data_IF_258820612793
#
_entry.id   IF_258820612793
#
_cell.length_a   1.000
_cell.length_b   1.000
_cell.length_c   1.000
_cell.angle_alpha   90.00
_cell.angle_beta   90.00
_cell.angle_gamma   90.00
#
_symmetry.space_group_name_H-M   'P 1'
#
loop_
_entity.id
_entity.type
_entity.pdbx_description
1 polymer ?
#
# COMPACT_ATOMS: atom_id res chain seq x y z
N UNK A 1 0.65 -18.32 40.54
CA UNK A 1 1.07 -17.92 39.46
C UNK A 1 1.47 -18.43 38.21
N UNK A 2 0.19 -19.49 37.90
CA UNK A 2 0.06 -20.47 36.75
C UNK A 2 -1.16 -20.08 35.57
N UNK A 3 -2.00 -18.78 36.19
CA UNK A 3 -3.05 -18.39 34.94
C UNK A 3 -3.03 -17.62 33.28
N UNK A 4 -1.54 -17.44 34.05
CA UNK A 4 -0.74 -16.28 32.42
C UNK A 4 -0.31 -16.81 31.87
N UNK A 5 0.78 -18.20 31.99
CA UNK A 5 1.32 -18.37 30.88
C UNK A 5 0.36 -19.42 29.80
N UNK A 6 -0.34 -19.91 29.94
CA UNK A 6 -1.68 -20.81 29.29
C UNK A 6 -2.69 -19.68 28.33
N UNK A 7 -3.23 -18.62 28.90
CA UNK A 7 -3.71 -17.45 28.01
C UNK A 7 -2.62 -16.59 27.24
N UNK A 8 -1.47 -16.82 27.32
CA UNK A 8 -0.84 -16.28 25.87
C UNK A 8 -0.10 -17.33 25.41
N UNK A 9 -0.01 -18.50 25.39
CA UNK A 9 0.09 -19.91 24.55
C UNK A 9 -0.75 -20.04 23.84
N UNK A 10 -2.43 -20.09 24.32
CA UNK A 10 -3.50 -20.43 23.36
C UNK A 10 -4.06 -19.03 22.30
N UNK A 11 -3.19 -17.84 22.65
CA UNK A 11 -3.50 -16.91 21.99
C UNK A 11 -3.86 -16.82 20.33
N UNK A 12 -1.87 -17.06 20.15
CA UNK A 12 -1.79 -17.74 18.89
C UNK A 12 -2.23 -18.70 18.12
N UNK A 13 -2.75 -19.78 19.31
CA UNK A 13 -3.62 -20.97 18.59
C UNK A 13 -4.75 -20.66 18.12
N UNK A 14 -5.49 -19.99 18.82
CA UNK A 14 -7.09 -19.77 18.80
C UNK A 14 -6.90 -19.02 17.60
N UNK A 15 -6.13 -18.17 17.17
CA UNK A 15 -6.15 -17.05 16.13
C UNK A 15 -5.59 -18.14 15.00
N UNK A 16 -4.82 -18.94 15.07
CA UNK A 16 -4.40 -20.05 14.18
C UNK A 16 -5.58 -20.93 13.32
N UNK A 17 -6.66 -21.28 13.90
CA UNK A 17 -7.43 -22.32 14.47
C UNK A 17 -8.32 -21.13 14.16
N UNK A 18 -9.04 -19.79 13.84
CA UNK A 18 -9.92 -19.05 13.75
C UNK A 18 -9.36 -19.01 12.12
N UNK A 19 -8.07 -18.68 11.88
CA UNK A 19 -7.93 -18.76 10.07
C UNK A 19 -8.13 -20.07 9.60
N UNK A 20 -7.88 -21.21 10.15
CA UNK A 20 -7.96 -22.25 9.32
C UNK A 20 -9.32 -22.67 9.32
N UNK A 21 -10.34 -22.56 10.46
CA UNK A 21 -11.79 -23.58 10.03
C UNK A 21 -12.78 -22.20 10.07
N UNK A 22 -12.53 -20.70 10.08
CA UNK A 22 -13.39 -19.79 10.06
C UNK A 22 -13.78 -19.32 8.46
N UNK A 23 -12.81 -20.00 7.81
CA UNK A 23 -13.42 -19.63 5.91
C UNK A 23 -14.64 -19.77 5.60
N UNK A 24 -14.95 -18.53 5.27
CA UNK A 24 -16.04 -18.27 4.24
C UNK A 24 -14.91 -18.06 2.97
N UNK A 25 -14.16 -19.05 2.53
CA UNK A 25 -13.11 -18.47 1.55
C UNK A 25 -13.93 -18.67 0.37
N UNK A 26 -15.33 -18.77 0.26
CA UNK A 26 -15.79 -18.67 -1.18
C UNK A 26 -16.51 -17.31 -1.76
N UNK A 27 -15.48 -17.14 -2.98
CA UNK A 27 -16.34 -16.12 -3.65
C UNK A 27 -15.89 -14.67 -3.94
N UNK A 28 -14.53 -14.40 -4.26
CA UNK A 28 -13.77 -13.60 -4.88
C UNK A 28 -13.13 -14.42 -6.25
N UNK A 29 -13.79 -14.98 -7.05
CA UNK A 29 -13.01 -15.23 -8.40
C UNK A 29 -12.08 -14.75 -9.31
N UNK A 30 -12.52 -13.30 -9.36
CA UNK A 30 -12.24 -12.25 -10.11
C UNK A 30 -12.79 -10.52 -9.63
N UNK A 31 -12.04 -9.90 -8.98
CA UNK A 31 -12.15 -8.55 -8.63
C UNK A 31 -11.57 -7.45 -8.86
N UNK A 32 -12.09 -6.66 -9.33
CA UNK A 32 -11.30 -4.94 -9.86
C UNK A 32 -12.02 -3.80 -8.81
N UNK A 33 -10.94 -3.51 -8.27
CA UNK A 33 -11.17 -2.26 -7.53
C UNK A 33 -10.19 -1.48 -7.74
N UNK A 34 -10.68 -0.27 -7.72
CA UNK A 34 -10.12 1.26 -8.29
C UNK A 34 -10.39 2.08 -6.65
N UNK A 35 -9.59 2.84 -6.11
CA UNK A 35 -9.58 3.76 -5.33
C UNK A 35 -8.19 4.84 -5.50
N UNK A 36 -8.60 6.04 -3.98
CA UNK A 36 -7.16 6.74 -4.03
C UNK A 36 -6.66 7.04 -2.92
N UNK A 37 -5.60 7.05 -3.23
CA UNK A 37 -4.33 6.90 -1.70
C UNK A 37 -4.90 8.43 -0.41
N UNK A 38 -4.56 7.82 0.38
CA UNK A 38 -4.87 8.38 1.50
C UNK A 38 -4.03 9.41 2.22
N UNK A 39 -2.78 8.66 2.20
CA UNK A 39 -1.54 9.63 2.25
C UNK A 39 -0.42 9.25 1.77
N UNK A 40 0.52 9.34 1.81
CA UNK A 40 1.89 9.08 1.35
C UNK A 40 3.09 9.79 2.13
N UNK A 41 3.97 9.00 2.85
CA UNK A 41 5.45 9.84 3.58
C UNK A 41 6.78 9.74 3.03
N UNK A 42 7.08 10.14 2.98
CA UNK A 42 8.71 10.46 2.07
C UNK A 42 9.76 10.01 3.47
N UNK A 43 10.66 9.27 2.53
CA UNK A 43 11.32 8.56 3.48
C UNK A 43 12.41 9.57 4.05
N UNK A 44 12.79 10.61 4.01
CA UNK A 44 13.79 12.18 4.20
C UNK A 44 12.70 13.07 5.12
N UNK A 45 13.59 12.53 6.32
CA UNK A 45 12.97 13.23 7.63
C UNK A 45 13.24 14.71 7.41
N UNK A 46 13.79 15.71 6.74
CA UNK A 46 13.67 16.91 5.41
C UNK A 46 12.36 17.45 4.86
N UNK A 47 11.87 16.25 4.21
CA UNK A 47 11.22 16.31 3.07
C UNK A 47 9.69 16.20 3.85
N UNK A 48 8.60 16.79 3.96
CA UNK A 48 7.13 16.80 4.63
C UNK A 48 6.36 16.70 3.11
N UNK A 49 5.40 15.65 3.38
CA UNK A 49 3.99 15.59 2.74
C UNK A 49 3.54 16.68 2.61
N UNK A 50 3.08 17.74 2.01
CA UNK A 50 1.83 18.11 1.83
C UNK A 50 0.08 17.67 1.92
N UNK A 51 0.11 16.07 1.26
CA UNK A 51 -0.75 15.23 0.54
C UNK A 51 -0.69 14.72 -0.27
N UNK A 52 -1.49 13.43 -0.40
CA UNK A 52 -1.39 12.92 -1.86
C UNK A 52 -2.47 12.51 -2.37
N UNK A 53 -2.15 12.31 -3.96
CA UNK A 53 -3.79 12.03 -4.80
C UNK A 53 -3.23 11.83 -6.19
N UNK A 54 -4.04 10.56 -6.10
CA UNK A 54 -3.96 9.92 -7.58
C UNK A 54 -5.14 8.60 -7.20
N UNK A 55 -5.11 7.47 -8.03
CA UNK A 55 -5.05 6.43 -8.37
C UNK A 55 -4.47 5.31 -8.03
N UNK A 56 -5.38 4.16 -7.85
CA UNK A 56 -4.65 2.75 -7.79
C UNK A 56 -5.85 1.51 -8.60
N UNK A 57 -5.08 1.21 -9.37
CA UNK A 57 -6.28 -0.28 -9.70
C UNK A 57 -5.86 -1.45 -9.67
N UNK A 58 -6.07 -2.27 -8.87
CA UNK A 58 -5.94 -3.63 -8.71
C UNK A 58 -7.26 -4.26 -9.34
N UNK A 59 -6.44 -5.74 -9.23
CA UNK A 59 -7.06 -7.33 -10.11
C UNK A 59 -6.72 -8.03 -9.17
N UNK A 60 -7.94 -8.62 -8.70
CA UNK A 60 -7.81 -9.97 -7.67
C UNK A 60 -7.84 -11.43 -8.26
N UNK A 61 -6.89 -11.91 -8.06
CA UNK A 61 -7.08 -13.32 -8.82
C UNK A 61 -7.88 -14.39 -7.98
N UNK A 62 -8.50 -15.59 -8.17
CA UNK A 62 -9.24 -16.54 -7.26
C UNK A 62 -8.00 -17.17 -6.91
N UNK A 63 -6.87 -17.30 -6.71
CA UNK A 63 -5.80 -17.85 -5.69
C UNK A 63 -5.44 -16.70 -4.37
N UNK A 64 -6.37 -16.06 -4.36
CA UNK A 64 -6.23 -15.00 -2.75
C UNK A 64 -4.70 -13.92 -3.19
N UNK A 65 -4.47 -13.85 -4.55
CA UNK A 65 -3.02 -13.15 -4.95
C UNK A 65 -3.93 -12.62 -5.99
N UNK A 66 -3.31 -10.88 -5.90
CA UNK A 66 -3.97 -9.78 -7.05
C UNK A 66 -2.42 -9.21 -7.36
N UNK A 67 -2.87 -8.42 -8.40
CA UNK A 67 -1.71 -7.27 -9.20
C UNK A 67 -2.51 -6.19 -9.29
N UNK A 68 -1.81 -4.79 -9.03
CA UNK A 68 -2.13 -3.22 -8.85
C UNK A 68 -1.28 -2.72 -9.64
N UNK A 69 -1.64 -1.73 -10.19
CA UNK A 69 -1.70 -0.43 -10.76
C UNK A 69 -1.39 0.64 -9.71
N UNK A 70 -0.64 1.39 -9.35
CA UNK A 70 -0.67 2.63 -8.63
C UNK A 70 -0.06 3.55 -9.07
N UNK A 71 -1.00 4.82 -9.36
CA UNK A 71 -0.12 6.36 -10.16
C UNK A 71 -0.60 7.14 -9.65
N UNK A 72 0.38 8.14 -8.48
CA UNK A 72 -0.06 8.87 -7.49
C UNK A 72 0.69 9.87 -7.36
N UNK A 73 0.55 11.62 -7.18
CA UNK A 73 1.34 12.83 -6.97
C UNK A 73 1.56 12.88 -5.63
N UNK A 74 2.47 12.91 -4.89
CA UNK A 74 2.59 13.68 -3.58
C UNK A 74 3.12 15.13 -3.85
N UNK A 75 2.30 15.55 -3.00
CA UNK A 75 2.73 17.36 -3.41
C UNK A 75 4.28 17.59 -2.13
N UNK A 76 5.14 17.98 -2.55
CA UNK A 76 6.03 18.67 -1.42
C UNK A 76 5.75 19.66 -0.47
N UNK A 77 5.72 19.63 0.84
CA UNK A 77 5.70 21.52 1.66
C UNK A 77 6.37 22.18 1.24
N UNK A 78 7.78 21.83 1.02
CA UNK A 78 8.92 22.57 1.24
C UNK A 78 8.41 23.04 -0.68
N UNK A 79 9.08 24.15 -0.70
CA UNK A 79 8.85 25.76 -2.19
C UNK A 79 10.10 25.15 -2.47
N UNK A 80 10.66 24.29 -3.72
CA UNK A 80 12.21 24.46 -4.69
C UNK A 80 11.69 25.55 -5.35
N UNK A 81 12.74 26.47 -5.45
CA UNK A 81 12.76 27.42 -6.61
C UNK A 81 10.81 28.22 -6.28
N UNK A 82 10.58 28.69 -5.49
CA UNK A 82 8.50 29.17 -5.32
C UNK A 82 7.63 28.70 -5.94
N UNK A 83 7.93 27.33 -6.36
CA UNK A 83 6.78 26.58 -7.53
C UNK A 83 6.75 25.07 -6.02
N UNK A 84 5.59 25.01 -6.29
CA UNK A 84 5.12 23.90 -5.54
C UNK A 84 5.67 22.20 -6.18
N UNK A 85 6.69 21.69 -6.06
CA UNK A 85 7.23 20.28 -6.29
C UNK A 85 6.29 19.11 -5.84
N UNK A 86 6.33 18.35 -6.94
CA UNK A 86 5.34 17.18 -6.86
C UNK A 86 6.28 15.93 -7.44
N UNK A 87 6.00 14.94 -6.40
CA UNK A 87 6.92 13.43 -7.12
C UNK A 87 5.79 13.30 -7.20
N UNK A 88 5.78 12.39 -8.60
CA UNK A 88 4.80 11.56 -9.61
C UNK A 88 5.47 9.77 -9.24
N UNK A 89 4.26 9.56 -8.59
CA UNK A 89 4.70 7.32 -8.73
C UNK A 89 4.09 6.83 -9.29
N UNK A 90 4.62 5.72 -10.31
CA UNK A 90 3.86 4.88 -10.81
C UNK A 90 4.21 3.66 -10.27
N UNK A 91 3.59 3.02 -9.60
CA UNK A 91 4.09 1.28 -8.96
C UNK A 91 3.25 0.10 -9.56
N UNK A 92 3.93 -0.77 -9.32
CA UNK A 92 3.19 -2.29 -9.70
C UNK A 92 3.27 -3.21 -8.23
N UNK A 93 2.04 -3.37 -8.18
CA UNK A 93 1.96 -3.84 -6.75
C UNK A 93 1.31 -5.30 -6.81
N UNK A 94 2.17 -6.60 -5.87
CA UNK A 94 1.68 -7.76 -6.08
C UNK A 94 1.05 -7.90 -4.46
N UNK A 95 -0.67 -8.43 -4.18
CA UNK A 95 -0.74 -8.48 -2.62
C UNK A 95 -1.77 -9.56 -2.60
N UNK A 96 -1.65 -10.38 -1.45
CA UNK A 96 -2.13 -11.33 -1.09
C UNK A 96 -3.41 -11.18 0.00
N UNK A 97 -4.71 -11.44 -0.16
CA UNK A 97 -5.66 -11.01 0.60
C UNK A 97 -5.43 -12.44 2.08
N UNK A 98 -5.22 -11.40 2.96
CA UNK A 98 -4.67 -12.55 4.32
C UNK A 98 -6.45 -13.16 4.76
N UNK A 99 -6.67 -14.61 5.05
CA UNK A 99 -7.95 -15.46 5.43
C UNK A 99 -8.59 -14.64 6.46
N UNK A 100 -9.41 -13.46 6.83
CA UNK A 100 -9.48 -13.24 8.19
C UNK A 100 -11.45 -13.20 8.07
N UNK A 101 -12.19 -13.56 8.46
CA UNK A 101 -13.46 -14.44 8.43
C UNK A 101 -14.17 -12.80 8.44
N UNK A 102 -13.82 -11.30 8.75
CA UNK A 102 -14.82 -9.96 8.98
C UNK A 102 -14.38 -9.29 8.10
N UNK A 103 -13.37 -8.67 8.04
CA UNK A 103 -12.79 -7.79 7.13
C UNK A 103 -11.59 -8.56 5.89
N UNK A 104 -11.70 -8.35 4.85
CA UNK A 104 -10.70 -8.72 3.77
C UNK A 104 -9.65 -7.52 3.85
N UNK A 105 -8.36 -8.09 4.54
CA UNK A 105 -7.39 -7.31 4.73
C UNK A 105 -6.41 -8.30 3.07
N UNK A 106 -5.99 -6.92 2.62
CA UNK A 106 -5.10 -7.30 1.86
C UNK A 106 -3.68 -6.95 2.41
N UNK A 107 -2.24 -7.57 2.07
CA UNK A 107 -0.98 -6.97 2.08
C UNK A 107 -0.56 -7.00 0.53
N UNK A 108 0.43 -6.12 0.87
CA UNK A 108 1.34 -5.99 -0.57
C UNK A 108 2.80 -5.54 -0.79
N UNK A 109 3.45 -5.92 -1.71
CA UNK A 109 4.55 -5.18 -1.97
C UNK A 109 4.76 -4.98 -3.32
N UNK A 110 5.04 -3.49 -3.48
CA UNK A 110 4.86 -2.39 -4.63
C UNK A 110 6.57 -2.29 -4.84
N UNK A 111 6.68 -2.20 -6.25
CA UNK A 111 7.77 -1.57 -7.34
C UNK A 111 7.52 -0.27 -8.01
N UNK A 112 8.32 0.33 -8.16
CA UNK A 112 7.88 1.53 -9.51
C UNK A 112 9.26 2.09 -9.75
N UNK A 113 8.44 3.69 -10.40
CA UNK A 113 9.29 4.49 -10.60
C UNK A 113 9.24 5.94 -9.55
N UNK A 114 9.52 6.83 -9.93
CA UNK A 114 9.23 8.09 -8.59
C UNK A 114 9.85 9.55 -9.68
N UNK A 115 9.25 10.22 -9.91
CA UNK A 115 9.53 11.32 -11.05
C UNK A 115 9.49 12.54 -10.43
N UNK A 116 10.39 13.60 -10.32
CA UNK A 116 10.23 15.05 -9.69
C UNK A 116 9.34 16.06 -10.51
N UNK A 117 8.43 16.42 -10.40
CA UNK A 117 7.67 17.00 -10.97
C UNK A 117 7.71 18.11 -10.64
N UNK A 118 8.50 19.49 -11.58
CA UNK A 118 8.28 20.45 -11.16
C UNK A 118 8.67 21.60 -12.63
N UNK A 119 7.96 23.27 -12.22
CA UNK A 119 7.78 23.87 -13.85
C UNK A 119 9.40 23.68 -14.34
N UNK A 120 10.40 23.97 -13.33
CA UNK A 120 11.44 24.37 -13.85
C UNK A 120 12.56 23.47 -13.59
N UNK A 121 12.71 22.14 -12.36
CA UNK A 121 13.77 21.79 -12.01
C UNK A 121 13.31 20.32 -12.96
N UNK A 122 12.34 19.81 -13.55
CA UNK A 122 11.84 18.39 -13.43
C UNK A 122 12.77 17.89 -14.54
N UNK A 123 13.54 18.62 -15.59
CA UNK A 123 14.70 17.99 -16.77
C UNK A 123 16.05 17.91 -16.26
N UNK A 124 16.38 18.63 -15.05
CA UNK A 124 17.36 18.18 -14.10
C UNK A 124 17.47 16.90 -13.26
N UNK A 125 16.54 16.04 -13.27
CA UNK A 125 16.76 15.41 -12.65
C UNK A 125 15.81 13.96 -12.88
N UNK A 126 17.26 12.94 -12.73
CA UNK A 126 16.12 11.35 -13.40
C UNK A 126 15.36 10.67 -12.82
N UNK A 127 14.66 10.34 -13.14
CA UNK A 127 13.84 9.26 -12.48
C UNK A 127 14.05 7.65 -11.34
N UNK A 128 13.92 8.33 -9.86
CA UNK A 128 14.21 7.39 -8.95
C UNK A 128 13.33 5.87 -8.90
N UNK A 129 13.76 5.26 -8.02
CA UNK A 129 12.97 4.08 -7.82
C UNK A 129 12.28 4.07 -6.77
N UNK A 130 10.80 3.76 -6.97
CA UNK A 130 9.72 3.57 -5.58
C UNK A 130 9.47 2.08 -5.09
N UNK A 131 9.58 2.10 -3.66
CA UNK A 131 9.34 0.59 -3.58
C UNK A 131 9.08 0.95 -2.03
#
# INVERSE_FOLDING_TARGET
MIKMKYFQTCLPFLVASIMLFGNTLRAEFFSISAGVPLSHDIADENISSDGVSGYFFHVKFPILVGVGLENYETKIKEKIDNSIAKIGTTMYDIFYLLPIPIINLTVGLGAGEAELLCTTCSSNYDKGTAT
#
